data_IF_681360154083
#
_entry.id   IF_681360154083
#
_cell.length_a   1.000
_cell.length_b   1.000
_cell.length_c   1.000
_cell.angle_alpha   90.00
_cell.angle_beta   90.00
_cell.angle_gamma   90.00
#
_symmetry.space_group_name_H-M   'P 1'
#
loop_
_entity.id
_entity.type
_entity.pdbx_description
1 polymer ?
#
# COMPACT_ATOMS: atom_id res chain seq x y z
N UNK A 1 15.54 35.21 5.30
CA UNK A 1 15.04 35.78 6.78
C UNK A 1 13.95 37.22 6.61
N UNK A 2 14.45 38.43 6.11
CA UNK A 2 13.69 40.05 5.75
C UNK A 2 12.24 39.53 4.89
N UNK A 3 12.24 38.08 4.03
CA UNK A 3 10.38 38.06 3.22
C UNK A 3 10.02 36.86 4.16
N UNK A 4 10.65 35.74 5.27
CA UNK A 4 10.11 35.23 5.81
C UNK A 4 9.73 35.57 7.07
N UNK A 5 10.40 36.90 7.64
CA UNK A 5 9.81 37.20 8.76
C UNK A 5 8.89 38.42 8.18
N UNK A 6 9.00 39.03 7.45
CA UNK A 6 7.25 39.55 6.88
C UNK A 6 6.22 38.73 6.21
N UNK A 7 6.52 37.79 6.27
CA UNK A 7 5.50 36.87 5.37
C UNK A 7 4.61 36.31 6.96
N UNK A 8 5.79 36.43 8.09
CA UNK A 8 5.45 35.58 9.31
C UNK A 8 4.45 37.11 10.72
N UNK A 9 5.02 38.07 10.26
CA UNK A 9 4.77 39.14 10.61
C UNK A 9 3.16 39.63 10.37
N UNK A 10 2.95 39.02 8.82
CA UNK A 10 1.68 39.51 9.00
C UNK A 10 0.60 38.19 8.38
N UNK A 11 1.51 37.26 8.63
CA UNK A 11 0.47 35.72 8.71
C UNK A 11 -0.77 35.95 9.56
N UNK A 12 -2.08 35.49 8.96
CA UNK A 12 -3.15 35.34 9.66
C UNK A 12 -3.07 34.14 11.16
N UNK A 13 -3.31 34.91 11.98
CA UNK A 13 -3.50 33.97 13.16
C UNK A 13 -4.58 33.13 13.38
N UNK A 14 -3.80 32.02 13.05
CA UNK A 14 -4.86 30.35 12.76
C UNK A 14 -4.90 29.82 13.71
N UNK A 15 -6.04 29.49 14.99
CA UNK A 15 -6.53 29.27 15.91
C UNK A 15 -6.61 27.86 16.26
N UNK A 16 -5.51 27.18 16.73
CA UNK A 16 -4.73 25.84 16.84
C UNK A 16 -3.81 25.44 16.41
N UNK A 17 -2.70 26.60 15.39
CA UNK A 17 -1.83 26.22 15.30
C UNK A 17 -0.67 26.12 16.04
N UNK A 18 0.33 25.64 16.16
CA UNK A 18 1.90 25.99 17.36
C UNK A 18 2.75 26.96 16.42
N UNK A 19 3.18 27.13 18.04
CA UNK A 19 4.54 28.58 17.86
C UNK A 19 5.68 27.46 16.66
N UNK A 20 6.08 28.55 15.53
CA UNK A 20 7.12 28.15 15.25
C UNK A 20 8.25 28.92 15.33
N UNK A 21 9.37 27.85 15.10
CA UNK A 21 10.90 28.64 15.59
C UNK A 21 11.85 28.38 14.72
N UNK A 22 12.33 29.07 13.81
CA UNK A 22 13.43 28.89 12.49
C UNK A 22 15.11 29.19 13.02
N UNK A 23 15.75 28.65 12.24
CA UNK A 23 17.08 28.63 12.89
C UNK A 23 18.07 28.65 11.67
N UNK A 24 19.28 29.90 11.71
CA UNK A 24 20.20 29.60 10.75
C UNK A 24 21.61 28.97 11.09
N UNK A 25 21.64 28.00 11.30
CA UNK A 25 22.86 27.15 11.56
C UNK A 25 22.73 26.18 10.37
N UNK A 26 23.83 25.66 10.44
CA UNK A 26 24.93 24.57 9.53
C UNK A 26 23.83 23.25 9.59
N UNK A 27 24.01 22.68 8.32
CA UNK A 27 23.34 21.60 7.92
C UNK A 27 22.72 20.41 9.89
N UNK A 28 22.11 20.03 10.14
CA UNK A 28 21.70 19.33 10.79
C UNK A 28 21.64 18.10 10.17
N UNK A 29 22.65 17.12 10.13
CA UNK A 29 22.35 15.60 9.94
C UNK A 29 21.68 14.76 10.08
N UNK A 30 20.74 14.76 10.04
CA UNK A 30 19.78 13.17 10.35
C UNK A 30 20.57 11.94 9.96
N UNK A 31 20.84 11.48 10.71
CA UNK A 31 21.50 9.96 10.78
C UNK A 31 20.17 9.26 10.11
N UNK A 32 20.16 9.09 8.67
CA UNK A 32 19.50 8.18 7.53
C UNK A 32 19.27 6.72 8.45
N UNK A 33 18.38 6.22 9.04
CA UNK A 33 18.46 4.98 9.65
C UNK A 33 18.38 4.06 8.21
N UNK A 34 19.59 3.37 7.83
CA UNK A 34 19.85 2.92 6.80
C UNK A 34 19.27 1.49 7.54
N UNK A 35 17.97 0.86 7.60
CA UNK A 35 17.42 -0.30 7.63
C UNK A 35 16.93 -1.58 7.05
N UNK A 36 16.45 -1.16 5.69
CA UNK A 36 16.27 -1.43 4.83
C UNK A 36 16.31 -1.19 3.36
N UNK A 37 17.68 -1.24 2.83
CA UNK A 37 18.06 -1.49 1.45
C UNK A 37 17.46 -2.21 0.67
N UNK A 38 17.13 -0.98 -0.23
CA UNK A 38 16.60 -1.67 -1.75
C UNK A 38 17.55 -2.27 -2.62
N UNK A 39 17.34 -3.15 -3.17
CA UNK A 39 18.22 -4.28 -3.67
C UNK A 39 17.89 -4.37 -5.26
N UNK A 40 16.80 -4.56 -5.78
CA UNK A 40 15.89 -4.42 -6.96
C UNK A 40 14.70 -4.45 -7.05
N UNK A 41 13.66 -3.86 -7.80
CA UNK A 41 12.69 -3.50 -8.31
C UNK A 41 12.22 -4.19 -9.62
N UNK A 42 11.57 -5.46 -9.45
CA UNK A 42 10.73 -5.98 -10.65
C UNK A 42 9.81 -5.95 -11.59
N UNK A 43 9.33 -5.49 -12.41
CA UNK A 43 8.12 -5.65 -13.00
C UNK A 43 7.49 -6.65 -12.92
N UNK A 44 6.31 -6.91 -12.06
CA UNK A 44 5.49 -8.50 -12.06
C UNK A 44 4.72 -8.22 -12.82
N UNK A 45 3.64 -6.97 -13.61
CA UNK A 45 3.02 -6.87 -14.57
C UNK A 45 2.94 -5.14 -14.98
N UNK A 46 2.92 -4.52 -16.05
CA UNK A 46 2.66 -3.54 -16.54
C UNK A 46 1.80 -3.16 -18.37
N UNK A 47 0.74 -2.72 -17.82
CA UNK A 47 -0.56 -2.86 -19.02
C UNK A 47 -1.54 -1.35 -18.56
N UNK A 48 -1.55 -0.78 -19.43
CA UNK A 48 -2.39 0.35 -19.21
C UNK A 48 -3.49 0.33 -18.09
N UNK A 49 -3.63 -0.56 -17.64
CA UNK A 49 -4.90 -0.71 -16.62
C UNK A 49 -4.61 -1.10 -15.28
N UNK A 50 -3.36 -1.75 -15.03
CA UNK A 50 -2.84 -2.68 -14.30
C UNK A 50 -0.86 -2.47 -13.90
N UNK A 51 -0.93 -1.98 -12.95
CA UNK A 51 0.94 -1.99 -12.36
C UNK A 51 1.14 -1.92 -11.30
N UNK A 52 1.98 -3.39 -11.06
CA UNK A 52 2.61 -3.57 -10.06
C UNK A 52 3.88 -4.49 -9.79
N UNK A 53 4.94 -4.18 -8.89
CA UNK A 53 5.61 -4.11 -8.76
C UNK A 53 6.51 -4.93 -7.64
N UNK A 54 7.59 -6.22 -7.64
CA UNK A 54 8.03 -6.40 -6.87
C UNK A 54 9.22 -5.76 -5.86
N UNK A 55 9.38 -5.34 -4.45
CA UNK A 55 10.68 -5.00 -4.34
C UNK A 55 11.05 -5.67 -3.52
N UNK A 56 12.31 -5.77 -3.65
CA UNK A 56 13.48 -6.66 -2.72
C UNK A 56 14.05 -5.86 -1.95
N UNK A 57 14.32 -6.14 -0.54
CA UNK A 57 15.27 -5.49 -0.03
C UNK A 57 15.90 -6.02 1.44
N UNK A 58 17.27 -6.15 1.28
CA UNK A 58 18.07 -6.31 2.37
C UNK A 58 17.69 -5.52 3.51
N UNK A 59 17.84 -6.38 4.79
CA UNK A 59 17.33 -5.73 5.81
C UNK A 59 18.73 -7.03 6.90
N UNK A 60 18.95 -6.59 7.97
CA UNK A 60 19.46 -7.43 9.44
C UNK A 60 18.44 -7.72 10.42
N UNK A 61 16.92 -7.29 10.23
CA UNK A 61 15.95 -7.61 10.64
C UNK A 61 15.61 -9.21 10.83
N UNK A 62 15.39 -9.53 11.92
CA UNK A 62 14.60 -11.32 11.68
C UNK A 62 13.15 -10.87 11.23
N UNK A 63 12.74 -11.81 10.41
CA UNK A 63 11.20 -12.11 10.19
C UNK A 63 10.86 -13.18 10.15
N UNK A 64 9.66 -13.73 10.20
CA UNK A 64 9.06 -14.42 9.63
C UNK A 64 8.07 -14.87 8.01
N UNK A 65 8.10 -15.49 7.40
CA UNK A 65 6.96 -15.71 5.95
C UNK A 65 5.59 -15.35 6.34
N UNK A 66 5.05 -14.18 5.41
CA UNK A 66 4.05 -13.81 5.84
C UNK A 66 3.97 -12.47 7.16
N UNK A 67 4.67 -12.46 7.76
CA UNK A 67 4.85 -11.23 8.33
C UNK A 67 4.59 -10.04 7.43
N UNK A 68 4.02 -8.67 8.19
CA UNK A 68 3.76 -7.62 7.63
C UNK A 68 4.69 -6.36 7.65
N UNK A 69 5.27 -5.72 6.25
CA UNK A 69 6.24 -4.73 6.72
C UNK A 69 5.67 -3.30 6.80
N UNK A 70 5.95 -2.49 7.48
CA UNK A 70 5.31 -1.15 7.48
C UNK A 70 5.93 -0.24 6.95
N UNK A 71 6.19 0.57 5.71
CA UNK A 71 6.68 1.71 5.15
C UNK A 71 6.84 2.74 5.31
N UNK A 72 7.28 3.93 5.20
CA UNK A 72 6.93 5.32 5.21
C UNK A 72 7.01 5.15 3.39
N UNK A 73 6.78 5.91 2.97
CA UNK A 73 6.65 6.65 1.36
C UNK A 73 7.69 7.79 2.02
N UNK A 74 7.94 8.65 0.48
CA UNK A 74 8.86 10.12 0.70
C UNK A 74 8.28 10.59 -0.44
N UNK A 75 8.34 11.90 -0.61
CA UNK A 75 7.60 13.04 -1.59
C UNK A 75 8.87 13.10 -2.69
N UNK A 76 8.79 12.95 -3.61
CA UNK A 76 9.68 12.99 -5.23
C UNK A 76 10.36 14.14 -4.97
N UNK A 77 11.62 14.40 -5.08
CA UNK A 77 12.91 15.70 -4.64
C UNK A 77 12.59 16.71 -5.73
N UNK A 78 11.96 16.68 -6.94
CA UNK A 78 11.45 17.16 -7.98
C UNK A 78 9.74 18.05 -7.67
N UNK A 79 9.20 17.39 -7.12
CA UNK A 79 8.32 18.00 -6.27
C UNK A 79 8.43 18.66 -4.88
N UNK A 80 9.19 18.50 -4.13
CA UNK A 80 9.62 19.24 -2.75
C UNK A 80 10.46 20.63 -3.44
N UNK A 81 11.46 20.22 -4.20
CA UNK A 81 11.95 21.70 -5.17
C UNK A 81 10.91 22.49 -5.80
N UNK A 82 10.32 22.07 -6.51
CA UNK A 82 9.04 22.71 -6.92
C UNK A 82 8.15 23.28 -5.72
N UNK A 83 8.08 22.82 -5.23
CA UNK A 83 7.35 23.57 -3.90
C UNK A 83 7.80 24.63 -3.44
N UNK A 84 9.24 24.54 -2.99
CA UNK A 84 10.59 25.64 -2.28
C UNK A 84 10.25 26.43 -3.14
N UNK A 85 10.65 26.35 -4.60
CA UNK A 85 11.23 27.27 -5.30
C UNK A 85 9.92 28.38 -5.89
N UNK A 86 8.45 27.52 -5.93
CA UNK A 86 7.21 28.38 -5.65
C UNK A 86 6.66 29.18 -4.64
N UNK A 87 7.08 28.49 -3.62
CA UNK A 87 7.28 29.76 -2.44
C UNK A 87 7.70 30.16 -2.14
N UNK A 88 9.11 30.13 -2.66
CA UNK A 88 10.38 31.30 -2.30
C UNK A 88 11.00 30.51 -1.01
N UNK A 89 10.95 29.36 -0.16
CA UNK A 89 11.30 29.14 0.81
C UNK A 89 12.94 28.43 0.45
N UNK A 90 13.75 28.40 1.66
CA UNK A 90 14.73 28.27 1.67
C UNK A 90 15.13 26.44 2.28
N UNK A 91 15.54 25.88 1.81
CA UNK A 91 15.07 24.18 1.56
C UNK A 91 15.89 23.64 2.91
N UNK A 92 17.09 24.30 3.62
CA UNK A 92 18.02 24.24 4.10
C UNK A 92 17.75 25.11 5.72
N UNK A 93 17.19 25.77 5.44
CA UNK A 93 16.62 26.46 6.69
C UNK A 93 15.66 25.46 7.93
N UNK A 94 16.11 25.15 8.96
CA UNK A 94 15.61 24.76 10.19
C UNK A 94 14.81 25.22 10.83
N UNK A 95 13.74 24.29 11.30
CA UNK A 95 12.80 24.45 11.85
C UNK A 95 12.68 23.60 13.05
N UNK A 96 12.07 24.28 13.95
CA UNK A 96 11.19 23.14 15.14
C UNK A 96 9.67 23.89 15.64
N UNK A 97 8.94 23.06 15.72
CA UNK A 97 7.48 23.34 16.59
C UNK A 97 7.13 22.71 17.84
N UNK A 98 7.72 23.55 19.02
CA UNK A 98 7.62 23.22 20.07
C UNK A 98 6.34 22.29 20.36
N UNK A 99 6.25 21.08 21.05
CA UNK A 99 5.52 20.03 21.78
C UNK A 99 4.45 19.36 20.59
N UNK A 100 4.86 19.79 19.63
CA UNK A 100 4.29 18.84 18.18
C UNK A 100 5.25 17.24 18.86
N UNK A 101 4.54 16.15 18.29
CA UNK A 101 5.56 14.51 17.99
C UNK A 101 6.14 14.57 16.88
N UNK A 102 5.93 14.87 16.00
CA UNK A 102 6.45 14.61 14.63
C UNK A 102 7.85 16.29 14.58
N UNK A 103 7.24 17.29 14.59
CA UNK A 103 7.90 18.86 14.26
C UNK A 103 8.99 18.86 15.90
N UNK A 104 8.25 18.32 16.74
CA UNK A 104 9.27 18.87 17.92
C UNK A 104 10.75 18.65 18.33
N UNK A 105 11.49 17.96 16.91
CA UNK A 105 12.42 17.92 16.82
C UNK A 105 13.51 18.80 15.93
N UNK A 106 14.44 19.48 15.90
CA UNK A 106 14.89 20.21 15.03
C UNK A 106 15.05 19.34 13.17
N UNK A 107 14.50 20.21 12.36
CA UNK A 107 14.99 19.82 11.05
C UNK A 107 14.59 20.90 10.34
N UNK A 108 15.02 20.25 8.41
CA UNK A 108 15.19 21.09 7.86
C UNK A 108 13.68 21.36 7.33
N UNK A 109 13.41 22.59 6.49
CA UNK A 109 12.44 22.34 5.61
C UNK A 109 12.10 20.99 4.61
N UNK A 110 12.96 21.10 4.09
CA UNK A 110 13.35 20.04 2.94
C UNK A 110 12.91 19.10 3.86
N UNK A 111 13.59 18.06 4.63
CA UNK A 111 13.44 16.98 4.97
C UNK A 111 11.94 16.85 5.85
N UNK A 112 10.98 17.94 6.37
CA UNK A 112 10.02 17.85 6.57
C UNK A 112 8.96 17.94 5.80
N UNK A 113 9.31 18.49 4.59
CA UNK A 113 8.44 18.33 3.19
C UNK A 113 8.73 16.68 2.45
N UNK A 114 9.99 16.24 2.60
CA UNK A 114 10.08 14.57 1.87
C UNK A 114 9.99 13.92 2.24
N UNK A 115 9.85 13.73 3.83
CA UNK A 115 9.81 12.50 4.76
C UNK A 115 8.57 12.54 5.87
N UNK A 116 7.74 13.82 5.90
CA UNK A 116 7.20 13.90 7.55
C UNK A 116 5.24 14.52 6.65
N UNK A 117 5.55 14.96 5.88
CA UNK A 117 3.99 16.04 5.00
C UNK A 117 3.41 14.73 3.89
N UNK A 118 2.34 14.65 3.68
CA UNK A 118 1.90 14.00 2.09
C UNK A 118 1.77 15.33 1.47
N UNK A 119 2.39 15.32 0.50
CA UNK A 119 2.27 16.67 -0.73
C UNK A 119 1.14 15.99 -1.93
N UNK A 120 0.81 14.58 -1.96
CA UNK A 120 0.11 14.33 -3.06
C UNK A 120 -1.42 14.05 -2.70
N UNK A 121 -1.67 13.67 -1.59
CA UNK A 121 -3.26 13.84 -1.47
C UNK A 121 -4.08 15.22 -1.98
N UNK A 122 -5.27 14.69 -2.22
CA UNK A 122 -6.51 15.55 -2.69
C UNK A 122 -6.65 16.60 -1.05
N UNK A 123 -6.91 18.07 -1.69
CA UNK A 123 -7.03 19.16 -0.49
C UNK A 123 -8.34 18.57 -0.11
N UNK A 124 -8.36 18.73 1.14
CA UNK A 124 -9.72 19.02 1.41
C UNK A 124 -10.30 20.18 1.60
N UNK A 125 -11.75 20.49 1.85
CA UNK A 125 -12.14 21.45 2.12
C UNK A 125 -11.22 22.04 3.58
N UNK A 126 -11.31 21.56 4.53
CA UNK A 126 -11.18 22.56 5.99
C UNK A 126 -9.27 23.21 5.58
N UNK A 127 -8.69 22.67 4.96
CA UNK A 127 -7.33 22.44 4.63
C UNK A 127 -8.07 24.06 3.75
N UNK A 128 -8.51 23.75 2.56
CA UNK A 128 -8.24 24.46 1.29
C UNK A 128 -9.11 25.92 1.97
N UNK A 129 -9.68 26.00 2.78
CA UNK A 129 -10.39 26.84 3.74
C UNK A 129 -9.54 28.16 4.44
N UNK A 130 -8.51 27.39 5.17
CA UNK A 130 -7.56 27.61 5.59
C UNK A 130 -6.25 28.41 5.15
N UNK A 131 -6.12 27.95 3.94
CA UNK A 131 -5.52 28.38 2.48
C UNK A 131 -6.04 29.69 2.16
N UNK A 132 -6.89 29.76 2.20
CA UNK A 132 -7.77 30.98 1.65
C UNK A 132 -7.12 32.55 2.52
N UNK A 133 -6.87 32.78 3.68
CA UNK A 133 -6.46 33.55 4.34
C UNK A 133 -4.94 33.68 3.71
N UNK A 134 -4.29 32.95 3.02
CA UNK A 134 -3.10 33.11 2.55
C UNK A 134 -2.93 33.99 1.27
N UNK A 135 -4.00 33.67 0.24
CA UNK A 135 -4.36 34.26 -1.03
C UNK A 135 -3.68 36.00 -1.41
N UNK A 136 -2.82 36.10 -2.25
CA UNK A 136 -2.07 36.95 -2.23
C UNK A 136 -3.31 38.14 -3.29
N UNK A 137 -3.90 37.58 -3.55
CA UNK A 137 -5.48 38.22 -4.27
C UNK A 137 -7.01 37.82 -3.75
N UNK A 138 -7.03 38.96 -4.00
CA UNK A 138 -8.45 39.17 -2.56
C UNK A 138 -9.95 38.12 -3.89
N UNK A 139 -9.75 38.39 -5.63
CA UNK A 139 -10.57 37.12 -6.38
C UNK A 139 -10.41 35.89 -5.82
N UNK A 140 -8.97 35.38 -6.17
CA UNK A 140 -8.27 34.18 -5.55
C UNK A 140 -9.20 33.67 -3.93
N UNK A 141 -9.24 34.29 -2.92
CA UNK A 141 -9.67 33.98 -1.61
C UNK A 141 -11.60 34.36 -1.95
N UNK A 142 -11.94 34.91 -2.12
CA UNK A 142 -13.23 34.62 -2.42
C UNK A 142 -13.93 33.81 -3.32
N UNK A 143 -12.98 32.87 -4.46
CA UNK A 143 -12.94 31.88 -4.98
C UNK A 143 -13.28 30.33 -4.51
N UNK A 144 -12.35 30.72 -3.37
CA UNK A 144 -11.85 29.80 -2.04
C UNK A 144 -12.68 29.76 -1.32
N UNK A 145 -13.44 30.56 -1.11
CA UNK A 145 -14.05 31.04 0.27
C UNK A 145 -16.09 30.28 -0.56
N UNK A 146 -16.35 30.51 -1.60
CA UNK A 146 -17.44 30.10 -2.43
C UNK A 146 -17.21 28.35 -2.25
N UNK A 147 -15.81 27.90 -2.77
CA UNK A 147 -15.91 26.50 -2.86
C UNK A 147 -15.94 26.14 -1.65
N UNK A 148 -15.49 26.18 -0.78
CA UNK A 148 -15.50 25.68 0.95
C UNK A 148 -16.73 26.09 1.37
N UNK A 149 -17.86 26.69 0.67
CA UNK A 149 -18.84 26.91 1.14
C UNK A 149 -19.87 26.01 1.11
N UNK A 150 -20.91 25.71 1.49
CA UNK A 150 -22.30 24.76 1.07
C UNK A 150 -22.58 24.88 -0.13
N UNK A 151 -22.66 26.49 -0.58
CA UNK A 151 -23.20 26.70 -2.03
C UNK A 151 -22.01 26.05 -3.47
N UNK A 152 -20.57 26.20 -3.22
CA UNK A 152 -19.64 25.77 -3.69
C UNK A 152 -19.77 24.24 -3.42
N UNK A 153 -20.14 23.66 -3.04
CA UNK A 153 -20.09 22.22 -2.97
C UNK A 153 -19.97 21.04 -4.04
N UNK A 154 -20.55 21.42 -4.94
CA UNK A 154 -20.24 21.00 -6.57
C UNK A 154 -19.16 21.25 -7.38
N UNK A 155 -18.84 22.19 -7.25
CA UNK A 155 -17.76 23.29 -7.97
C UNK A 155 -16.41 22.70 -7.17
N UNK A 156 -16.52 22.66 -5.61
CA UNK A 156 -15.65 21.83 -4.93
C UNK A 156 -15.12 20.65 -5.94
N UNK A 157 -16.01 19.61 -5.80
CA UNK A 157 -15.83 18.37 -6.11
C UNK A 157 -15.28 18.22 -7.77
N UNK A 158 -16.22 19.41 -8.80
CA UNK A 158 -15.44 19.41 -10.23
C UNK A 158 -14.20 20.03 -10.20
N UNK A 159 -13.93 21.02 -9.34
CA UNK A 159 -12.35 21.51 -9.43
C UNK A 159 -11.82 21.56 -8.71
N UNK A 160 -11.55 20.33 -7.95
CA UNK A 160 -10.58 19.84 -6.67
C UNK A 160 -10.49 18.67 -6.62
N UNK A 161 -12.13 17.97 -6.20
CA UNK A 161 -11.74 16.55 -6.32
C UNK A 161 -11.27 15.65 -7.47
N UNK A 162 -11.84 15.84 -8.46
CA UNK A 162 -12.33 15.60 -9.74
C UNK A 162 -10.55 16.01 -10.91
N UNK A 163 -10.31 16.63 -10.28
CA UNK A 163 -9.22 16.88 -10.69
C UNK A 163 -7.94 16.64 -10.05
N UNK A 164 -8.04 15.85 -8.70
CA UNK A 164 -6.92 15.72 -7.94
C UNK A 164 -6.44 16.55 -7.59
N UNK A 165 -6.53 18.00 -7.22
CA UNK A 165 -5.95 19.34 -7.06
C UNK A 165 -4.84 18.82 -5.50
N UNK A 166 -3.73 18.45 -5.16
CA UNK A 166 -2.97 18.44 -4.51
C UNK A 166 -2.81 19.38 -3.68
N UNK A 167 -2.19 19.50 -2.40
CA UNK A 167 -1.47 20.87 -1.87
C UNK A 167 -0.69 22.04 -3.03
N UNK A 168 0.51 21.49 -3.47
CA UNK A 168 1.15 22.69 -4.71
C UNK A 168 0.18 23.06 -5.68
N UNK A 169 -0.44 22.12 -5.88
CA UNK A 169 -1.10 22.49 -7.15
C UNK A 169 -2.37 23.60 -6.43
N UNK A 170 -2.75 23.71 -5.55
CA UNK A 170 -3.65 24.68 -5.23
C UNK A 170 -2.88 25.92 -4.37
N UNK A 171 -1.38 25.83 -4.28
CA UNK A 171 -0.87 27.16 -3.91
C UNK A 171 -0.40 27.87 -5.19
N UNK A 172 -0.24 27.14 -6.38
CA UNK A 172 0.03 27.65 -7.58
C UNK A 172 -1.01 28.31 -8.03
N UNK A 173 -2.19 27.45 -8.21
CA UNK A 173 -3.54 28.12 -9.29
C UNK A 173 -4.35 29.00 -8.38
N UNK A 174 -3.77 29.27 -7.23
CA UNK A 174 -4.56 30.55 -6.50
C UNK A 174 -3.41 31.64 -5.92
N UNK A 175 -2.58 31.55 -6.15
CA UNK A 175 -1.12 32.78 -5.91
C UNK A 175 -0.88 32.83 -4.56
N UNK A 176 -1.16 31.68 -3.57
CA UNK A 176 -1.18 31.98 -2.33
C UNK A 176 0.04 31.76 -1.87
N UNK A 177 0.73 32.68 -0.82
CA UNK A 177 1.97 32.72 -0.26
C UNK A 177 1.96 32.21 1.36
N UNK A 178 2.33 31.54 1.79
CA UNK A 178 2.37 31.03 3.46
C UNK A 178 3.34 30.47 3.26
N UNK A 179 3.94 30.46 5.03
CA UNK A 179 5.09 30.41 5.53
C UNK A 179 5.27 28.82 5.75
N UNK A 180 6.45 28.21 5.78
CA UNK A 180 6.66 26.91 5.79
C UNK A 180 6.08 26.03 6.63
N UNK A 181 6.62 26.88 8.10
CA UNK A 181 5.66 26.03 9.53
C UNK A 181 4.34 25.94 9.69
N UNK A 182 3.35 27.19 8.74
CA UNK A 182 2.01 27.15 8.75
C UNK A 182 1.79 26.19 8.18
N UNK A 183 2.37 25.74 7.02
CA UNK A 183 1.58 25.15 5.75
C UNK A 183 2.00 23.39 6.52
N UNK A 184 3.51 23.15 6.63
CA UNK A 184 4.07 21.95 7.39
C UNK A 184 2.76 21.47 8.51
N UNK A 185 1.56 22.48 9.20
CA UNK A 185 1.24 22.15 9.97
C UNK A 185 -0.13 21.77 9.77
N UNK A 186 -0.59 21.87 8.31
CA UNK A 186 -1.85 22.33 7.91
C UNK A 186 -2.27 20.76 7.13
N UNK A 187 -0.99 20.60 6.43
CA UNK A 187 -0.73 19.29 5.52
C UNK A 187 -0.72 17.71 6.40
N UNK A 188 -1.70 17.11 6.01
CA UNK A 188 -1.18 15.57 6.19
C UNK A 188 0.13 14.67 6.64
N UNK A 189 0.02 14.56 7.73
CA UNK A 189 1.61 13.36 8.31
C UNK A 189 1.29 11.86 7.40
N UNK A 190 2.43 11.95 6.77
CA UNK A 190 2.74 10.69 6.28
C UNK A 190 2.60 9.67 6.83
N UNK A 191 1.84 8.92 6.39
CA UNK A 191 1.50 6.88 7.19
C UNK A 191 2.16 6.20 6.41
N UNK A 192 2.41 5.29 7.23
CA UNK A 192 3.05 4.20 6.90
C UNK A 192 2.05 3.50 6.27
N UNK A 193 2.38 2.99 4.95
CA UNK A 193 2.01 1.42 4.30
C UNK A 193 1.66 0.02 4.74
N UNK A 194 1.40 -0.76 4.66
CA UNK A 194 1.48 -2.19 5.13
C UNK A 194 1.54 -2.57 4.21
N UNK A 195 2.64 -3.99 3.69
CA UNK A 195 3.15 -4.77 2.43
C UNK A 195 2.90 -6.13 2.80
N UNK A 196 2.40 -7.60 2.71
CA UNK A 196 2.64 -8.44 3.47
C UNK A 196 3.79 -8.82 2.74
N UNK A 197 4.50 -9.53 3.45
CA UNK A 197 6.21 -10.39 2.91
C UNK A 197 5.99 -11.13 2.30
N UNK A 198 6.35 -11.59 0.78
CA UNK A 198 6.31 -12.48 0.02
C UNK A 198 7.35 -13.44 -0.25
N UNK A 199 8.75 -13.27 0.53
CA UNK A 199 9.36 -13.66 0.64
C UNK A 199 9.40 -15.08 1.83
N UNK A 200 10.32 -16.03 2.25
CA UNK A 200 10.57 -16.58 3.24
C UNK A 200 11.86 -16.52 3.44
N UNK A 201 12.84 -15.80 5.18
CA UNK A 201 13.65 -15.91 4.97
C UNK A 201 14.80 -16.99 5.27
N UNK A 202 14.27 -18.35 5.44
CA UNK A 202 15.08 -19.28 4.87
C UNK A 202 15.38 -19.64 3.46
N UNK A 203 14.69 -19.22 2.64
CA UNK A 203 14.80 -19.83 0.86
C UNK A 203 15.61 -18.46 0.16
N UNK A 204 14.99 -16.93 0.99
CA UNK A 204 15.41 -15.95 0.25
C UNK A 204 16.37 -15.22 1.21
N UNK A 205 17.63 -14.53 0.52
CA UNK A 205 18.62 -13.11 1.31
C UNK A 205 17.84 -12.47 1.42
N UNK A 206 16.90 -12.01 0.62
CA UNK A 206 16.03 -10.64 0.66
C UNK A 206 14.96 -10.32 1.20
N UNK A 207 14.36 -9.55 1.66
CA UNK A 207 13.00 -9.79 1.73
C UNK A 207 12.16 -8.72 1.01
N UNK A 208 11.33 -9.62 -0.03
CA UNK A 208 9.67 -8.92 -1.01
C UNK A 208 9.02 -8.50 -0.71
N UNK A 209 8.37 -7.77 -1.36
CA UNK A 209 6.92 -7.21 -1.05
C UNK A 209 6.42 -7.28 -2.41
N UNK A 210 5.15 -7.52 -3.05
CA UNK A 210 4.60 -6.72 -3.82
C UNK A 210 3.39 -5.14 -3.64
N UNK A 211 3.52 -4.40 -4.71
CA UNK A 211 2.93 -3.42 -4.92
C UNK A 211 2.13 -3.41 -5.97
N UNK A 212 0.64 -2.55 -5.83
CA UNK A 212 0.40 -2.28 -7.08
C UNK A 212 0.33 -0.85 -7.01
N UNK A 213 0.81 -0.27 -8.26
CA UNK A 213 0.95 1.13 -8.27
C UNK A 213 -0.86 1.34 -8.26
N UNK A 214 -1.26 2.63 -7.56
CA UNK A 214 -2.63 3.26 -7.76
C UNK A 214 -2.31 4.47 -8.64
N UNK A 215 -3.10 4.69 -9.52
CA UNK A 215 -3.04 5.56 -10.52
C UNK A 215 -4.81 5.94 -10.99
N UNK A 216 -5.73 7.09 -10.79
CA UNK A 216 -6.35 7.46 -11.28
C UNK A 216 -6.38 8.93 -11.88
N UNK A 217 -6.53 8.88 -13.13
CA UNK A 217 -6.39 10.30 -13.82
C UNK A 217 -4.53 10.86 -14.00
N UNK A 218 -4.73 12.04 -13.25
CA UNK A 218 -3.48 12.89 -12.79
C UNK A 218 -3.09 12.21 -11.33
N UNK A 219 -3.71 11.73 -10.59
CA UNK A 219 -3.40 10.91 -9.34
C UNK A 219 -2.59 10.02 -9.35
N UNK A 220 -1.30 9.98 -9.11
CA UNK A 220 -0.75 8.79 -8.18
C UNK A 220 -0.52 8.92 -6.59
N UNK A 221 -0.82 7.83 -6.03
CA UNK A 221 -0.95 7.26 -4.49
C UNK A 221 0.42 7.71 -4.25
N UNK A 222 0.18 8.05 -3.17
CA UNK A 222 1.77 8.82 -2.62
C UNK A 222 2.92 7.31 -2.69
N UNK A 223 2.74 6.43 -1.99
CA UNK A 223 3.52 5.15 -2.18
C UNK A 223 3.66 4.72 -3.19
N UNK A 224 3.05 4.72 -4.16
CA UNK A 224 2.94 3.93 -5.42
C UNK A 224 4.03 4.91 -6.32
N UNK A 225 4.06 6.72 -6.26
CA UNK A 225 4.95 7.58 -6.83
C UNK A 225 6.04 7.46 -5.93
N UNK A 226 6.52 7.17 -4.91
CA UNK A 226 7.88 6.58 -4.68
C UNK A 226 8.36 4.86 -4.93
N UNK A 227 7.01 3.98 -5.24
CA UNK A 227 7.43 2.68 -5.95
C UNK A 227 8.04 3.14 -7.39
N UNK A 228 6.94 4.04 -7.78
CA UNK A 228 7.70 4.29 -9.18
C UNK A 228 9.03 4.78 -9.34
N UNK A 229 9.84 5.53 -8.57
CA UNK A 229 10.99 6.37 -8.46
C UNK A 229 12.10 4.94 -7.98
N UNK A 230 11.53 4.14 -6.71
CA UNK A 230 12.53 3.17 -6.51
C UNK A 230 13.12 1.84 -7.86
N UNK A 231 11.69 2.10 -8.78
CA UNK A 231 11.43 1.15 -10.19
C UNK A 231 12.97 2.19 -11.40
N UNK A 232 12.81 3.35 -11.44
CA UNK A 232 13.82 3.80 -12.18
C UNK A 232 14.62 4.41 -11.55
N UNK A 233 15.09 4.43 -10.15
CA UNK A 233 16.61 4.36 -9.64
C UNK A 233 17.34 2.87 -9.61
N UNK A 234 16.61 2.07 -8.93
CA UNK A 234 17.01 0.58 -8.74
C UNK A 234 17.72 0.92 -7.48
N UNK A 235 17.15 1.97 -6.38
CA UNK A 235 18.46 1.78 -5.47
C UNK A 235 17.95 2.80 -4.11
N UNK A 236 17.70 2.73 -2.83
CA UNK A 236 17.38 3.47 -2.50
C UNK A 236 17.34 3.18 -1.17
N UNK A 237 16.79 3.27 0.07
CA UNK A 237 16.25 3.46 1.65
C UNK A 237 14.94 3.59 2.03
N UNK A 238 14.36 2.39 2.63
CA UNK A 238 13.19 2.28 3.23
C UNK A 238 13.25 2.11 4.79
N UNK A 239 11.93 2.79 5.36
CA UNK A 239 11.93 3.27 6.48
C UNK A 239 10.77 2.63 7.40
N UNK A 240 11.10 1.87 8.27
CA UNK A 240 9.51 1.19 8.42
C UNK A 240 10.01 0.37 9.69
N UNK A 241 8.67 -0.86 9.86
CA UNK A 241 9.18 -1.64 10.94
C UNK A 241 8.04 -3.00 10.48
N UNK A 242 9.12 -4.13 10.61
CA UNK A 242 8.00 -5.61 10.68
C UNK A 242 6.93 -5.94 11.75
N UNK A 243 6.17 -5.91 11.28
CA UNK A 243 5.00 -6.72 12.29
C UNK A 243 4.51 -7.97 11.71
N UNK A 244 3.89 -8.18 13.06
CA UNK A 244 3.22 -9.73 12.94
C UNK A 244 2.43 -9.85 12.25
N UNK A 245 1.68 -10.63 11.53
CA UNK A 245 0.72 -11.12 10.89
C UNK A 245 -0.52 -11.86 10.85
N UNK A 246 -1.54 -12.11 10.99
CA UNK A 246 -2.19 -12.99 11.27
C UNK A 246 -2.02 -14.04 11.12
N UNK A 247 -1.64 -14.54 9.95
CA UNK A 247 -1.05 -15.12 9.28
C UNK A 247 0.12 -16.09 9.93
N UNK A 248 -0.09 -16.98 11.03
CA UNK A 248 0.50 -17.79 11.62
C UNK A 248 1.25 -19.13 10.70
N UNK A 249 1.51 -19.78 10.16
CA UNK A 249 1.93 -20.85 9.85
C UNK A 249 1.62 -22.13 10.50
N UNK A 250 0.77 -22.72 10.15
CA UNK A 250 0.49 -24.05 10.78
C UNK A 250 0.44 -25.52 9.55
N UNK A 251 1.80 -25.75 9.28
CA UNK A 251 1.88 -26.91 8.53
C UNK A 251 1.22 -27.74 8.53
N UNK A 252 1.30 -28.50 9.78
CA UNK A 252 0.98 -29.97 9.98
C UNK A 252 -0.90 -30.21 9.82
N UNK A 253 -1.28 -28.71 9.46
CA UNK A 253 -2.65 -28.88 8.97
C UNK A 253 -3.12 -28.72 7.48
N UNK A 254 -4.16 -29.29 7.18
CA UNK A 254 -4.68 -28.77 6.07
C UNK A 254 -4.66 -27.28 5.45
N UNK A 255 -3.98 -26.87 4.90
CA UNK A 255 -4.50 -25.44 4.87
C UNK A 255 -4.98 -25.48 2.89
N UNK A 256 -5.47 -23.55 3.30
CA UNK A 256 -6.75 -23.32 2.08
C UNK A 256 -5.95 -21.88 2.23
N UNK A 257 -5.57 -21.44 1.04
CA UNK A 257 -5.02 -20.40 0.88
C UNK A 257 -6.20 -19.84 -0.27
N UNK A 258 -6.39 -18.11 -0.18
CA UNK A 258 -7.11 -17.30 -0.96
C UNK A 258 -6.82 -16.16 -1.44
N UNK A 259 -6.53 -15.92 -2.30
CA UNK A 259 -6.18 -14.74 -2.47
C UNK A 259 -6.73 -13.78 -4.02
N UNK A 260 -6.35 -12.95 -4.08
CA UNK A 260 -6.64 -11.85 -5.65
C UNK A 260 -5.94 -10.83 -5.83
N UNK A 261 -5.44 -10.43 -6.85
CA UNK A 261 -4.21 -9.90 -7.04
C UNK A 261 -3.18 -9.77 -6.46
N UNK A 262 -2.17 -8.60 -5.84
CA UNK A 262 -1.43 -8.94 -4.66
C UNK A 262 -1.58 -9.81 -3.54
N UNK A 263 -2.75 -10.31 -2.88
CA UNK A 263 -3.28 -10.89 -2.34
C UNK A 263 -2.28 -12.31 -2.46
N UNK A 264 -1.79 -12.49 -3.51
CA UNK A 264 -1.57 -13.94 -3.48
C UNK A 264 0.17 -13.86 -2.86
N UNK A 265 0.86 -12.65 -2.32
CA UNK A 265 2.33 -12.33 -1.86
C UNK A 265 2.46 -13.01 -0.99
N UNK A 266 1.68 -12.98 0.56
CA UNK A 266 1.93 -13.89 1.59
C UNK A 266 1.82 -15.44 1.36
N UNK A 267 1.14 -16.06 0.56
CA UNK A 267 1.15 -17.19 -0.15
C UNK A 267 2.78 -18.00 -0.62
N UNK A 268 3.34 -16.56 -1.31
CA UNK A 268 4.26 -17.11 -2.02
C UNK A 268 5.41 -17.24 -1.27
N UNK A 269 5.50 -16.21 0.21
CA UNK A 269 6.10 -16.98 1.13
C UNK A 269 5.71 -18.26 2.00
N UNK A 270 4.97 -18.13 1.91
CA UNK A 270 4.03 -19.42 2.22
C UNK A 270 4.60 -20.80 1.83
N UNK A 271 5.01 -21.14 0.63
CA UNK A 271 5.59 -22.04 -0.20
C UNK A 271 6.91 -22.73 0.34
N UNK A 272 7.66 -21.52 0.57
CA UNK A 272 9.38 -21.28 0.85
C UNK A 272 8.68 -22.67 2.47
N UNK A 273 7.74 -22.03 3.26
CA UNK A 273 7.77 -23.03 4.33
C UNK A 273 7.37 -24.23 4.14
N UNK A 274 6.03 -24.57 3.05
CA UNK A 274 5.42 -25.46 2.68
C UNK A 274 6.67 -26.94 2.13
N UNK A 275 7.46 -26.02 1.63
CA UNK A 275 8.61 -26.88 0.83
C UNK A 275 9.74 -27.50 1.96
N UNK A 276 10.24 -26.78 3.38
CA UNK A 276 10.72 -27.12 4.26
C UNK A 276 9.67 -28.24 5.24
N UNK A 277 8.56 -27.83 5.49
CA UNK A 277 7.41 -28.40 5.91
C UNK A 277 5.73 -29.28 5.56
N UNK A 278 6.05 -29.84 5.20
CA UNK A 278 4.98 -30.36 3.66
C UNK A 278 3.72 -30.35 4.88
N UNK A 279 2.45 -29.61 4.40
CA UNK A 279 1.30 -29.92 4.88
C UNK A 279 0.79 -31.43 4.62
N UNK A 280 -0.43 -31.56 5.45
CA UNK A 280 -1.08 -32.87 4.63
C UNK A 280 -2.04 -32.66 3.24
N UNK A 281 -2.14 -31.28 3.01
CA UNK A 281 -3.00 -31.12 2.01
C UNK A 281 -2.56 -29.74 2.04
N UNK A 282 -2.51 -29.01 0.56
CA UNK A 282 -2.25 -27.72 0.56
C UNK A 282 -2.90 -27.18 -0.79
N UNK A 283 -3.96 -26.16 -0.72
CA UNK A 283 -4.36 -25.78 -1.72
C UNK A 283 -4.78 -24.09 -1.86
N UNK A 284 -4.68 -23.78 -3.07
CA UNK A 284 -4.03 -22.40 -3.67
C UNK A 284 -5.18 -22.22 -4.30
N UNK A 285 -6.08 -20.72 -3.78
CA UNK A 285 -7.58 -20.59 -5.11
C UNK A 285 -6.94 -18.89 -5.01
N UNK A 286 -6.80 -18.42 -6.49
CA UNK A 286 -6.66 -17.00 -6.68
C UNK A 286 -7.20 -16.89 -7.34
N UNK A 287 -7.44 -15.23 -7.48
CA UNK A 287 -7.96 -14.61 -8.51
C UNK A 287 -7.36 -12.92 -9.26
N UNK A 288 -7.08 -13.39 -10.21
CA UNK A 288 -7.06 -12.00 -11.07
C UNK A 288 -7.47 -11.57 -12.59
N UNK A 289 -7.46 -10.33 -13.35
CA UNK A 289 -7.95 -9.86 -14.20
C UNK A 289 -7.74 -10.99 -15.54
N UNK A 290 -6.55 -11.15 -15.79
CA UNK A 290 -6.05 -12.08 -17.25
C UNK A 290 -4.95 -13.10 -16.63
N UNK A 291 -4.40 -13.73 -17.18
CA UNK A 291 -3.49 -14.84 -17.35
C UNK A 291 -2.81 -13.58 -16.64
N UNK A 292 -2.27 -13.03 -17.65
CA UNK A 292 -0.60 -11.97 -17.85
C UNK A 292 -1.17 -10.89 -16.04
N UNK A 293 -2.11 -11.01 -15.76
CA UNK A 293 -1.97 -10.63 -14.40
C UNK A 293 -1.71 -11.22 -13.07
N UNK A 294 -1.45 -12.72 -13.59
CA UNK A 294 -1.13 -13.73 -12.67
C UNK A 294 0.20 -13.17 -12.20
N UNK A 295 0.67 -12.47 -11.08
CA UNK A 295 1.48 -12.26 -10.56
C UNK A 295 2.66 -13.48 -9.90
N UNK A 296 3.55 -13.71 -9.79
CA UNK A 296 4.78 -14.68 -9.26
C UNK A 296 4.01 -16.62 -9.40
N UNK A 297 3.59 -16.19 -10.77
CA UNK A 297 2.72 -17.44 -11.27
C UNK A 297 3.64 -19.18 -11.50
N UNK A 298 5.01 -18.27 -11.62
CA UNK A 298 6.15 -19.51 -12.57
C UNK A 298 6.30 -19.88 -10.73
N UNK A 299 6.61 -19.24 -9.36
CA UNK A 299 7.04 -19.94 -8.25
C UNK A 299 5.60 -20.42 -7.77
N UNK A 300 4.43 -20.14 -7.83
CA UNK A 300 3.26 -21.12 -7.67
C UNK A 300 3.10 -22.42 -8.36
N UNK A 301 3.50 -22.45 -10.21
CA UNK A 301 3.79 -23.38 -10.92
C UNK A 301 4.29 -24.58 -10.32
N UNK A 302 5.88 -24.11 -10.06
CA UNK A 302 6.87 -24.79 -10.08
C UNK A 302 6.77 -25.32 -8.59
N UNK A 303 5.66 -24.84 -7.18
CA UNK A 303 5.66 -25.79 -6.22
C UNK A 303 4.52 -26.89 -6.58
N UNK A 304 3.91 -26.65 -7.48
CA UNK A 304 2.72 -27.90 -7.66
C UNK A 304 3.34 -29.25 -7.36
N UNK A 305 3.10 -29.88 -6.67
CA UNK A 305 3.40 -31.73 -6.32
C UNK A 305 3.27 -32.54 -7.73
N UNK A 306 1.94 -32.50 -8.33
CA UNK A 306 2.03 -32.56 -9.57
C UNK A 306 1.18 -31.60 -10.70
N UNK A 307 2.36 -31.64 -11.59
CA UNK A 307 1.83 -30.51 -12.57
C UNK A 307 0.94 -31.29 -13.64
N UNK A 308 0.68 -32.00 -13.95
CA UNK A 308 -0.16 -33.02 -14.48
C UNK A 308 -1.72 -33.10 -14.09
N UNK A 309 -1.76 -32.44 -12.34
CA UNK A 309 -3.05 -32.46 -12.12
C UNK A 309 -3.08 -30.87 -12.54
N UNK A 310 -4.26 -30.97 -13.60
CA UNK A 310 -4.42 -29.32 -13.89
C UNK A 310 -4.48 -28.48 -13.30
N UNK A 311 -3.65 -27.14 -13.43
CA UNK A 311 -4.31 -25.69 -13.68
C UNK A 311 -5.52 -25.88 -14.17
N UNK A 312 -6.47 -26.35 -12.69
CA UNK A 312 -8.19 -26.12 -12.90
C UNK A 312 -8.01 -24.74 -13.06
N UNK A 313 -7.61 -24.08 -13.95
CA UNK A 313 -8.38 -23.21 -14.85
C UNK A 313 -9.37 -24.17 -15.73
N UNK A 314 -10.50 -23.50 -16.72
CA UNK A 314 -11.04 -23.96 -17.48
C UNK A 314 -10.35 -24.98 -18.97
N UNK A 315 -9.16 -25.65 -17.93
CA UNK A 315 -8.48 -26.75 -18.34
C UNK A 315 -6.72 -26.27 -19.26
N UNK A 316 -5.88 -26.14 -18.81
CA UNK A 316 -4.77 -26.26 -19.36
C UNK A 316 -3.73 -26.91 -18.76
N UNK A 317 -2.95 -27.70 -19.43
CA UNK A 317 -1.84 -28.58 -19.43
C UNK A 317 -0.77 -27.78 -19.50
N UNK A 318 0.50 -27.53 -18.16
CA UNK A 318 1.98 -27.16 -18.82
C UNK A 318 3.12 -28.11 -19.25
N UNK A 319 3.01 -28.42 -20.58
CA UNK A 319 4.25 -29.09 -21.00
C UNK A 319 5.27 -28.08 -20.89
N UNK A 320 6.37 -29.06 -20.31
CA UNK A 320 8.08 -28.62 -20.76
C UNK A 320 8.52 -27.43 -19.90
N UNK A 321 8.90 -27.74 -18.57
CA UNK A 321 9.60 -27.28 -17.99
C UNK A 321 10.45 -28.24 -16.66
N UNK A 322 11.52 -27.97 -15.88
CA UNK A 322 12.06 -28.95 -15.19
C UNK A 322 11.44 -28.79 -14.04
N UNK A 323 10.38 -29.45 -13.21
CA UNK A 323 9.87 -29.32 -12.19
C UNK A 323 10.14 -29.99 -11.11
N UNK A 324 10.75 -29.27 -9.87
CA UNK A 324 10.84 -29.20 -8.40
C UNK A 324 10.28 -29.43 -7.78
N UNK A 325 8.84 -29.22 -7.93
CA UNK A 325 8.34 -28.95 -6.81
C UNK A 325 7.38 -30.64 -6.30
N UNK A 326 7.00 -29.99 -4.75
CA UNK A 326 6.45 -30.97 -3.64
C UNK A 326 5.67 -30.57 -2.53
N UNK A 327 4.99 -29.56 -2.85
CA UNK A 327 4.48 -28.73 -1.88
C UNK A 327 3.22 -27.94 -1.83
N UNK A 328 2.81 -27.45 -3.07
CA UNK A 328 1.31 -26.82 -3.61
C UNK A 328 0.60 -28.46 -4.07
N UNK A 329 -0.94 -29.22 -3.20
CA UNK A 329 -1.84 -30.13 -4.34
C UNK A 329 -2.59 -29.58 -5.03
N UNK A 330 -2.68 -28.34 -4.80
CA UNK A 330 -4.14 -28.04 -5.69
C UNK A 330 -3.85 -26.39 -5.91
N UNK A 331 -4.32 -26.07 -7.31
CA UNK A 331 -4.34 -24.59 -7.73
C UNK A 331 -5.26 -24.40 -8.47
N UNK A 332 -6.24 -23.58 -8.12
CA UNK A 332 -7.46 -23.36 -8.46
C UNK A 332 -7.25 -21.27 -9.14
N UNK A 333 -7.37 -21.16 -10.49
CA UNK A 333 -7.33 -19.84 -10.85
C UNK A 333 -8.65 -19.18 -11.55
N UNK A 334 -8.69 -18.45 -11.20
CA UNK A 334 -9.99 -17.28 -11.64
C UNK A 334 -9.54 -16.18 -12.49
N UNK A 335 -10.14 -16.09 -13.68
CA UNK A 335 -9.91 -14.91 -14.88
C UNK A 335 -10.95 -14.16 -14.72
N UNK A 336 -11.04 -12.44 -14.30
CA UNK A 336 -12.29 -11.85 -13.88
C UNK A 336 -12.25 -11.26 -15.73
N UNK A 337 -11.21 -11.13 -16.22
CA UNK A 337 -11.42 -10.27 -18.07
C UNK A 337 -11.30 -11.29 -18.74
N UNK A 338 -10.74 -12.58 -18.92
CA UNK A 338 -10.55 -13.63 -19.74
C UNK A 338 -12.08 -14.72 -19.89
N UNK A 339 -12.59 -14.57 -21.17
CA UNK A 339 -13.60 -15.11 -21.47
C UNK A 339 -14.94 -15.18 -20.33
N UNK A 340 -15.77 -16.03 -19.77
CA UNK A 340 -16.68 -15.67 -18.49
C UNK A 340 -15.72 -15.28 -17.19
N UNK A 341 -16.47 -14.26 -16.70
CA UNK A 341 -16.03 -13.90 -15.76
C UNK A 341 -16.10 -14.87 -14.45
N UNK A 342 -14.91 -15.32 -13.92
CA UNK A 342 -14.79 -16.19 -12.69
C UNK A 342 -13.92 -15.43 -11.54
N UNK A 343 -14.64 -15.73 -10.40
CA UNK A 343 -13.68 -15.25 -9.34
C UNK A 343 -13.62 -15.99 -8.37
N UNK A 344 -12.72 -16.00 -7.53
CA UNK A 344 -12.18 -17.19 -6.40
C UNK A 344 -13.60 -17.70 -5.86
N UNK A 345 -15.38 -16.94 -5.29
CA UNK A 345 -16.04 -17.77 -4.64
C UNK A 345 -16.30 -18.26 -5.94
N UNK A 346 -16.52 -18.57 -7.02
CA UNK A 346 -16.78 -19.19 -8.65
C UNK A 346 -16.55 -20.63 -7.90
N UNK A 347 -15.04 -20.61 -7.68
CA UNK A 347 -14.13 -21.95 -7.82
C UNK A 347 -14.42 -22.31 -6.59
N UNK A 348 -14.83 -21.65 -5.55
CA UNK A 348 -14.62 -22.39 -3.86
C UNK A 348 -16.22 -22.96 -4.01
N UNK A 349 -17.33 -22.60 -4.67
CA UNK A 349 -18.45 -23.06 -5.16
C UNK A 349 -18.36 -24.35 -5.78
N UNK A 350 -17.56 -24.57 -6.87
CA UNK A 350 -17.54 -25.83 -7.43
C UNK A 350 -16.39 -26.60 -6.89
N UNK A 351 -15.41 -26.24 -6.05
CA UNK A 351 -14.93 -27.33 -5.04
C UNK A 351 -15.12 -27.56 -3.74
N UNK A 352 -16.56 -26.96 -3.43
CA UNK A 352 -17.35 -26.81 -2.03
C UNK A 352 -16.72 -28.20 -0.92
N UNK A 353 -16.90 -29.41 -2.04
CA UNK A 353 -16.46 -30.62 -1.00
C UNK A 353 -15.23 -30.87 -1.02
N UNK A 354 -13.87 -30.11 -1.66
CA UNK A 354 -12.53 -29.74 -1.21
C UNK A 354 -12.24 -28.87 -0.33
N UNK A 355 -13.12 -27.61 -0.51
CA UNK A 355 -12.40 -26.72 0.35
C UNK A 355 -13.52 -27.27 1.67
N UNK A 356 -14.78 -27.60 2.04
CA UNK A 356 -15.23 -28.63 3.14
C UNK A 356 -13.89 -29.27 3.94
N UNK A 357 -13.58 -30.60 3.31
CA UNK A 357 -12.05 -30.77 3.88
C UNK A 357 -11.33 -30.07 4.70
N UNK A 358 -10.87 -28.78 4.16
CA UNK A 358 -10.12 -27.95 5.11
C UNK A 358 -10.83 -27.37 6.32
N UNK A 359 -11.62 -27.00 6.03
CA UNK A 359 -13.04 -26.39 6.61
C UNK A 359 -12.93 -26.85 8.08
N UNK A 360 -13.09 -28.47 8.15
CA UNK A 360 -13.50 -29.23 9.29
C UNK A 360 -12.18 -29.28 10.15
N UNK A 361 -11.31 -29.34 9.72
CA UNK A 361 -9.84 -29.93 10.58
C UNK A 361 -8.56 -28.89 10.18
N UNK A 362 -8.51 -27.86 9.36
CA UNK A 362 -7.51 -27.40 8.63
C UNK A 362 -7.82 -25.32 9.41
N UNK A 363 -6.57 -24.60 8.52
CA UNK A 363 -6.44 -23.31 8.45
C UNK A 363 -6.82 -22.97 6.92
N UNK A 364 -7.33 -21.94 7.36
CA UNK A 364 -7.53 -20.84 5.91
C UNK A 364 -7.24 -19.61 5.97
N UNK A 365 -6.25 -19.00 5.00
CA UNK A 365 -6.38 -17.79 4.62
C UNK A 365 -6.64 -16.79 3.89
N UNK A 366 -6.82 -16.18 4.34
CA UNK A 366 -7.73 -15.14 3.35
C UNK A 366 -6.78 -13.66 3.16
N UNK A 367 -6.46 -13.31 1.67
CA UNK A 367 -5.79 -11.87 1.53
C UNK A 367 -6.30 -11.42 0.51
N UNK A 368 -6.36 -9.73 0.46
CA UNK A 368 -6.90 -8.78 -0.47
C UNK A 368 -7.68 -7.85 -0.39
N UNK A 369 -8.46 -8.27 -1.74
CA UNK A 369 -9.56 -6.71 -1.73
C UNK A 369 -10.67 -7.17 -0.59
N UNK A 370 -11.00 -5.65 0.65
CA UNK A 370 -11.98 -6.01 0.95
C UNK A 370 -13.41 -6.39 0.70
N UNK A 371 -13.52 -6.33 -0.12
CA UNK A 371 -15.09 -7.14 -1.20
C UNK A 371 -15.22 -8.25 -1.35
N UNK A 372 -13.81 -8.79 -1.76
CA UNK A 372 -13.54 -10.07 -2.06
C UNK A 372 -13.77 -11.05 -0.41
N UNK A 373 -12.85 -10.24 0.29
CA UNK A 373 -12.93 -11.25 1.53
C UNK A 373 -14.14 -11.40 2.47
N UNK A 374 -14.86 -10.42 2.04
CA UNK A 374 -16.55 -10.15 2.96
C UNK A 374 -17.35 -11.44 2.09
N UNK A 375 -17.05 -11.26 0.47
CA UNK A 375 -17.91 -12.30 0.19
C UNK A 375 -16.90 -13.80 0.25
N UNK A 376 -15.89 -14.15 0.07
CA UNK A 376 -15.79 -15.11 0.62
C UNK A 376 -16.29 -15.81 2.22
N UNK A 377 -15.93 -14.87 3.09
CA UNK A 377 -16.37 -15.35 4.39
C UNK A 377 -17.82 -15.38 4.48
N UNK A 378 -18.68 -14.82 3.73
CA UNK A 378 -20.16 -15.25 3.74
C UNK A 378 -20.26 -16.97 3.10
N UNK A 379 -19.70 -16.84 1.41
CA UNK A 379 -19.44 -18.48 1.13
C UNK A 379 -19.07 -19.34 1.69
N UNK A 380 -18.26 -19.02 2.74
CA UNK A 380 -17.93 -20.36 3.86
C UNK A 380 -18.65 -20.53 4.67
N UNK A 381 -19.29 -19.38 5.39
CA UNK A 381 -20.65 -19.52 6.47
C UNK A 381 -21.39 -20.63 5.80
N UNK A 382 -22.14 -20.31 4.30
CA UNK A 382 -22.98 -20.75 4.01
C UNK A 382 -22.48 -22.33 3.31
N UNK A 383 -21.39 -22.73 3.29
CA UNK A 383 -20.82 -24.37 3.00
C UNK A 383 -20.84 -25.03 4.39
N UNK A 384 -20.50 -24.08 5.30
CA UNK A 384 -20.21 -24.33 6.51
C UNK A 384 -22.04 -24.84 7.13
N UNK A 385 -22.79 -23.91 6.84
CA UNK A 385 -24.11 -24.80 7.46
C UNK A 385 -24.61 -25.33 6.28
N UNK A 386 -24.39 -25.43 5.38
CA UNK A 386 -24.82 -27.19 4.05
C UNK A 386 -24.25 -28.36 5.31
N UNK A 387 -23.12 -28.19 5.17
CA UNK A 387 -22.22 -29.48 5.72
C UNK A 387 -22.89 -29.87 7.13
N UNK A 388 -22.57 -28.98 7.79
CA UNK A 388 -22.87 -29.60 9.42
C UNK A 388 -23.57 -28.42 10.40
N UNK A 389 -24.42 -27.73 9.76
CA UNK A 389 -25.44 -26.77 10.09
C UNK A 389 -24.41 -25.39 11.26
N UNK A 390 -25.35 -24.40 11.62
CA UNK A 390 -25.03 -23.33 11.94
C UNK A 390 -23.79 -23.11 12.78
N UNK A 391 -24.15 -24.16 13.53
CA UNK A 391 -23.36 -24.01 15.32
C UNK A 391 -21.45 -24.08 14.91
N UNK A 392 -21.32 -25.29 14.05
CA UNK A 392 -19.95 -25.40 13.36
C UNK A 392 -19.40 -24.10 12.99
N UNK A 393 -19.72 -22.98 12.54
CA UNK A 393 -19.26 -21.97 12.05
C UNK A 393 -18.57 -21.03 12.96
N UNK A 394 -19.01 -20.91 14.44
CA UNK A 394 -18.02 -20.37 15.39
C UNK A 394 -16.55 -21.08 15.46
N UNK A 395 -16.67 -22.49 15.31
CA UNK A 395 -15.15 -23.15 15.60
C UNK A 395 -14.74 -22.82 14.19
N UNK A 396 -15.14 -23.42 13.17
CA UNK A 396 -14.20 -22.49 11.73
C UNK A 396 -13.81 -21.52 11.95
N UNK A 397 -14.95 -20.50 12.47
CA UNK A 397 -13.96 -19.15 11.89
C UNK A 397 -12.91 -18.35 12.75
N UNK A 398 -12.71 -19.24 14.01
CA UNK A 398 -11.18 -19.48 14.82
C UNK A 398 -10.05 -19.95 13.90
N UNK A 399 -10.15 -21.15 13.27
CA UNK A 399 -9.23 -21.54 12.22
C UNK A 399 -9.23 -20.45 10.87
N UNK A 400 -10.07 -19.42 10.51
CA UNK A 400 -9.36 -18.58 9.40
C UNK A 400 -8.40 -17.26 9.77
N UNK A 401 -7.86 -17.48 9.33
CA UNK A 401 -6.82 -16.35 9.03
C UNK A 401 -7.08 -15.16 7.71
N UNK A 402 -7.48 -13.59 8.31
CA UNK A 402 -7.49 -12.97 7.53
C UNK A 402 -7.14 -11.78 7.53
N UNK A 403 -6.14 -11.02 6.29
CA UNK A 403 -5.62 -9.52 5.63
C UNK A 403 -6.00 -9.00 5.07
N UNK A 404 -6.99 -8.47 4.93
CA UNK A 404 -7.99 -7.43 3.57
C UNK A 404 -7.83 -6.18 3.76
N UNK A 405 -7.62 -5.70 2.66
CA UNK A 405 -7.48 -4.04 2.35
C UNK A 405 -8.09 -3.09 1.04
N UNK A 406 -8.72 -2.18 1.59
CA UNK A 406 -9.42 -1.39 0.54
C UNK A 406 -9.05 0.32 0.60
#
# INVERSE_FOLDING_TARGET
MEILEKIQKNAPKINGYKQVNYFIEEKVHIEEIKEFRVCGVTVLHDDNDYKAYNIEIHTNKEYKAACNVSLYGENDDELVEMLCNGQKYSEDTNFIIPGDKVFGVKMSIKDAFKYKVDLTGIVRKPVLKTLSSYCVFEDDKKTIDFLTSLKGKDKFREDIESRYMSIPDILQAYNIRIPPGDLIQILDKIKPRMYTISSNPESSPTMHFAIQIIKHGKFIGHFSTFAEQLYKTQQGYLHGEIKPSAFSFQPELPILMIGNGCGVAPFRGLLGCLALNPSPLSILICGFRTKNHFIYREDFEKSLKNPQNPLLEHGYILNDREYTGNCLDYMFVGYSREGPKVYVQDIISIHKNLVWNVLVNGIVYICGGNTMGKSVMMLLQGITKEFAGEEMWKDVMKRIKMEVWG
#
